data_IF_051968460112
#
_entry.id   IF_051968460112
#
_cell.length_a   1.000
_cell.length_b   1.000
_cell.length_c   1.000
_cell.angle_alpha   90.00
_cell.angle_beta   90.00
_cell.angle_gamma   90.00
#
_symmetry.space_group_name_H-M   'P 1'
#
loop_
_entity.id
_entity.type
_entity.pdbx_description
1 polymer ?
#
# COMPACT_ATOMS: atom_id res chain seq x y z
N UNK A 1 2.73 -3.28 38.81
CA UNK A 1 1.42 -3.20 38.24
C UNK A 1 1.88 -3.21 36.72
N UNK A 2 2.37 -4.15 36.11
CA UNK A 2 2.96 -4.22 34.64
C UNK A 2 1.75 -3.43 33.77
N UNK A 3 2.35 -2.98 33.33
CA UNK A 3 1.30 -2.03 31.99
C UNK A 3 2.13 -2.34 30.84
N UNK A 4 1.26 -3.45 30.48
CA UNK A 4 2.00 -3.56 28.94
C UNK A 4 1.38 -2.61 27.48
N UNK A 5 2.90 -2.50 27.10
CA UNK A 5 3.02 -1.27 26.08
C UNK A 5 2.40 -1.72 24.73
N UNK A 6 0.52 -1.45 24.68
CA UNK A 6 0.16 -1.62 23.55
C UNK A 6 -0.19 -0.62 22.60
N UNK A 7 -0.66 -0.54 21.62
CA UNK A 7 -0.46 0.25 20.23
C UNK A 7 -1.42 1.50 21.17
N UNK A 8 -2.43 1.59 21.52
CA UNK A 8 -3.08 2.10 21.76
C UNK A 8 -2.88 3.04 23.31
N UNK A 9 -1.25 2.74 23.79
CA UNK A 9 -1.23 3.06 25.23
C UNK A 9 -1.24 4.64 25.37
N UNK A 10 -1.62 5.02 26.58
CA UNK A 10 -1.34 6.52 26.52
C UNK A 10 -0.05 7.22 25.98
N UNK A 11 0.96 6.26 26.68
CA UNK A 11 2.47 6.82 26.51
C UNK A 11 2.69 6.50 25.30
N UNK A 12 2.86 5.86 24.68
CA UNK A 12 3.12 5.52 23.23
C UNK A 12 2.07 6.12 22.35
N UNK A 13 1.50 6.79 22.27
CA UNK A 13 0.59 8.09 21.47
C UNK A 13 1.17 9.01 21.79
N UNK A 14 1.32 9.87 23.52
CA UNK A 14 2.68 10.69 23.72
C UNK A 14 3.54 10.64 23.07
N UNK A 15 4.54 9.56 23.09
CA UNK A 15 5.60 9.76 22.58
C UNK A 15 5.64 10.07 20.64
N UNK A 16 4.57 9.69 20.15
CA UNK A 16 4.57 9.80 18.87
C UNK A 16 3.98 11.19 18.42
N UNK A 17 3.02 12.05 19.39
CA UNK A 17 2.68 12.99 19.29
C UNK A 17 4.09 14.13 19.84
N UNK A 18 5.07 13.71 20.29
CA UNK A 18 5.95 14.53 20.64
C UNK A 18 6.91 14.57 19.45
N UNK A 19 7.12 12.98 18.82
CA UNK A 19 8.03 12.74 17.73
C UNK A 19 7.70 13.80 16.66
N UNK A 20 6.09 13.66 16.26
CA UNK A 20 5.69 14.08 15.46
C UNK A 20 5.30 16.01 15.11
N UNK A 21 5.03 16.42 16.86
CA UNK A 21 5.33 17.61 16.81
C UNK A 21 6.14 18.52 16.78
N UNK A 22 7.53 17.71 16.07
CA UNK A 22 8.75 18.47 15.90
C UNK A 22 9.04 18.71 14.52
N UNK A 23 7.85 17.89 13.75
CA UNK A 23 7.69 18.39 12.14
C UNK A 23 6.62 18.69 11.66
N UNK A 24 6.49 19.84 10.81
CA UNK A 24 5.03 20.53 9.97
C UNK A 24 4.15 19.43 9.17
N UNK A 25 3.20 19.62 9.15
CA UNK A 25 1.91 18.71 8.54
C UNK A 25 2.60 18.36 6.67
N UNK A 26 2.72 17.50 6.01
CA UNK A 26 3.49 17.64 4.68
C UNK A 26 4.89 18.06 4.68
N UNK A 27 5.90 18.38 5.85
CA UNK A 27 6.83 18.13 5.67
C UNK A 27 7.58 16.59 5.86
N UNK A 28 8.66 16.72 4.82
CA UNK A 28 9.58 15.82 4.77
C UNK A 28 10.93 16.48 5.49
N UNK A 29 11.18 15.79 6.59
CA UNK A 29 12.80 15.50 7.24
C UNK A 29 14.00 15.22 6.31
N UNK A 30 15.20 16.27 6.08
CA UNK A 30 16.08 16.02 5.31
C UNK A 30 17.46 15.51 6.82
N UNK A 31 17.49 14.06 6.50
CA UNK A 31 19.15 13.48 7.19
C UNK A 31 20.38 13.38 6.56
N UNK A 32 21.17 14.11 7.01
CA UNK A 32 22.67 14.27 7.01
C UNK A 32 23.64 12.87 7.14
N UNK A 33 23.79 12.38 6.61
CA UNK A 33 24.30 10.72 6.87
C UNK A 33 25.94 10.60 6.30
N UNK A 34 26.78 11.22 7.31
CA UNK A 34 28.20 10.62 6.90
C UNK A 34 29.05 9.72 7.08
N UNK A 35 29.03 9.06 6.40
CA UNK A 35 29.60 7.86 6.10
C UNK A 35 29.15 6.62 5.86
N UNK A 36 27.06 6.72 5.74
CA UNK A 36 26.56 5.86 5.54
C UNK A 36 26.69 6.25 4.20
N UNK A 37 26.54 7.24 3.68
CA UNK A 37 25.97 7.09 1.83
C UNK A 37 27.57 8.18 1.32
N UNK A 38 27.18 7.80 0.30
CA UNK A 38 28.72 8.25 -0.99
C UNK A 38 28.43 10.27 -0.91
N UNK A 39 29.25 10.63 -1.06
CA UNK A 39 29.18 12.15 -1.67
C UNK A 39 28.53 12.12 -2.97
N UNK A 40 27.41 12.88 -2.65
CA UNK A 40 26.54 13.31 -3.69
C UNK A 40 25.50 12.34 -3.85
N UNK A 41 25.15 11.58 -3.05
CA UNK A 41 24.10 10.17 -2.99
C UNK A 41 22.95 10.88 -2.42
N UNK A 42 21.82 10.91 -2.86
CA UNK A 42 20.45 11.24 -2.29
C UNK A 42 19.45 9.99 -2.24
N UNK A 43 18.97 10.22 -0.72
CA UNK A 43 17.92 8.54 -1.14
C UNK A 43 16.82 9.04 -0.40
N UNK A 44 15.57 9.00 -1.44
CA UNK A 44 13.76 9.70 -1.20
C UNK A 44 13.50 8.69 -0.55
N UNK A 45 13.06 8.23 0.90
CA UNK A 45 12.28 7.41 1.65
C UNK A 45 10.73 7.26 1.28
N UNK A 46 10.20 6.80 0.79
CA UNK A 46 8.66 6.60 0.28
C UNK A 46 8.29 5.62 0.25
N UNK A 47 6.84 5.75 0.73
CA UNK A 47 5.82 5.10 1.11
C UNK A 47 4.64 5.14 -0.01
N UNK A 48 4.51 4.27 -0.23
CA UNK A 48 3.35 3.87 -1.69
C UNK A 48 2.02 3.07 -1.16
N UNK A 49 1.13 3.49 -1.31
CA UNK A 49 -0.17 2.56 -1.21
C UNK A 49 -1.49 2.79 -2.38
N UNK A 50 -1.71 1.49 -2.39
CA UNK A 50 -2.65 1.13 -3.38
C UNK A 50 -4.16 0.86 -2.97
N UNK A 51 -5.04 1.31 -2.50
CA UNK A 51 -5.96 0.74 -2.37
C UNK A 51 -6.87 0.40 -3.18
N UNK A 52 -7.81 -0.64 -2.80
CA UNK A 52 -9.17 -0.77 -4.00
C UNK A 52 -10.33 0.12 -3.71
N UNK A 53 -11.27 -0.28 -4.73
CA UNK A 53 -12.35 0.93 -5.06
C UNK A 53 -13.24 0.89 -3.81
N UNK A 54 -12.77 0.12 -2.54
CA UNK A 54 -13.61 0.66 -1.36
C UNK A 54 -12.64 1.28 -0.45
N UNK A 55 -11.45 1.60 -0.71
CA UNK A 55 -10.15 2.66 -0.06
C UNK A 55 -9.57 1.27 0.78
N UNK A 56 -10.00 0.62 1.20
CA UNK A 56 -8.33 -0.67 2.01
C UNK A 56 -7.34 -0.39 1.03
N UNK A 57 -6.23 -0.50 1.76
CA UNK A 57 -5.03 -0.69 1.20
C UNK A 57 -4.84 -1.97 0.81
N UNK A 58 -4.60 -2.35 -0.48
CA UNK A 58 -3.97 -3.80 -0.26
C UNK A 58 -2.48 -3.71 -1.20
N UNK A 59 -2.00 -2.92 -1.75
CA UNK A 59 -0.60 -2.78 -1.62
C UNK A 59 0.18 -1.89 -0.51
N UNK A 60 1.01 -2.07 -0.10
CA UNK A 60 1.49 -0.87 0.73
C UNK A 60 3.11 -1.50 0.63
N UNK A 61 3.98 -0.51 0.52
CA UNK A 61 5.50 -0.66 0.27
C UNK A 61 6.05 0.94 0.61
N UNK A 62 7.40 0.16 1.50
CA UNK A 62 8.00 1.24 2.08
C UNK A 62 9.24 0.82 0.95
N UNK A 63 9.71 1.77 0.33
CA UNK A 63 10.83 2.12 -0.51
C UNK A 63 12.20 3.16 -0.75
N UNK A 64 13.76 2.99 -0.76
CA UNK A 64 14.29 4.02 -0.99
C UNK A 64 14.33 4.21 -2.41
N UNK A 65 13.87 5.52 -2.74
CA UNK A 65 14.43 5.93 -4.64
C UNK A 65 15.70 6.54 -4.54
N UNK A 66 17.15 5.93 -4.75
CA UNK A 66 19.03 6.79 -5.06
C UNK A 66 19.13 6.83 -5.90
N UNK A 67 19.38 8.28 -5.86
CA UNK A 67 20.28 9.14 -7.00
C UNK A 67 21.49 9.37 -6.63
N UNK A 68 22.26 9.67 -7.63
CA UNK A 68 23.41 9.86 -7.67
C UNK A 68 23.84 11.20 -8.77
N UNK A 69 24.42 12.19 -7.80
CA UNK A 69 24.79 13.48 -8.83
C UNK A 69 23.48 13.96 -9.71
N UNK A 70 22.43 13.45 -9.28
CA UNK A 70 21.28 13.89 -9.56
C UNK A 70 20.84 13.23 -10.51
N UNK A 71 21.28 11.94 -10.70
CA UNK A 71 21.11 10.86 -11.72
C UNK A 71 20.16 9.88 -10.87
N UNK A 72 18.96 9.29 -11.69
CA UNK A 72 18.58 8.33 -10.76
C UNK A 72 19.22 6.61 -11.33
N UNK A 73 19.40 5.90 -10.16
CA UNK A 73 20.00 4.95 -10.19
C UNK A 73 19.70 3.70 -10.05
N UNK A 74 18.88 3.54 -8.89
CA UNK A 74 17.77 2.64 -8.36
C UNK A 74 16.57 2.60 -7.48
N UNK A 75 15.83 1.52 -7.08
CA UNK A 75 14.72 1.34 -6.13
C UNK A 75 15.20 0.71 -5.55
N UNK A 76 15.59 0.67 -3.87
CA UNK A 76 15.79 -0.13 -3.25
C UNK A 76 14.79 -0.31 -1.91
N UNK A 77 14.64 -1.66 -1.58
CA UNK A 77 13.55 -1.97 -0.46
C UNK A 77 13.86 -1.74 1.19
N UNK A 78 13.09 -0.95 1.85
CA UNK A 78 12.91 -0.20 2.69
C UNK A 78 14.55 -0.84 3.75
N UNK A 79 14.32 -1.97 3.71
CA UNK A 79 14.72 -3.36 4.63
C UNK A 79 16.56 -3.53 4.49
N UNK A 80 16.62 -2.91 2.90
CA UNK A 80 17.56 -2.93 2.76
C UNK A 80 18.60 -1.60 2.85
N UNK A 81 17.78 -0.78 2.59
CA UNK A 81 17.94 0.57 2.64
C UNK A 81 18.56 1.23 4.00
N UNK A 82 17.78 0.20 5.13
CA UNK A 82 18.13 0.28 6.73
C UNK A 82 19.27 -0.56 7.15
N UNK A 83 19.95 -1.67 6.28
CA UNK A 83 20.81 -2.70 6.83
C UNK A 83 22.03 -1.81 5.79
N UNK A 84 21.68 -1.06 4.64
CA UNK A 84 23.45 -0.45 4.47
C UNK A 84 23.41 0.70 4.84
N UNK A 85 22.48 1.49 5.39
CA UNK A 85 22.80 2.62 5.90
C UNK A 85 22.96 3.03 7.15
N UNK A 86 22.28 1.70 8.14
CA UNK A 86 22.17 2.00 9.79
C UNK A 86 21.67 2.52 10.32
N UNK A 87 20.26 3.52 9.19
CA UNK A 87 19.40 4.34 9.70
C UNK A 87 18.57 3.54 11.19
N UNK A 88 18.56 3.55 12.60
CA UNK A 88 17.92 3.23 13.57
C UNK A 88 19.50 2.19 14.59
N UNK A 89 20.09 2.55 13.89
CA UNK A 89 21.29 1.48 14.64
C UNK A 89 22.71 2.50 14.99
N UNK A 90 23.11 3.08 14.11
CA UNK A 90 24.26 4.06 14.02
C UNK A 90 23.38 5.39 14.77
N UNK A 91 23.75 6.10 15.60
CA UNK A 91 23.66 7.61 15.78
C UNK A 91 24.16 8.43 15.09
N UNK A 92 23.52 9.31 14.20
CA UNK A 92 23.66 10.31 14.10
C UNK A 92 23.60 11.69 14.29
N UNK A 93 24.29 12.79 14.76
CA UNK A 93 24.44 13.80 15.37
C UNK A 93 23.99 14.87 14.29
N UNK A 94 22.94 15.62 14.64
CA UNK A 94 22.89 16.57 13.39
C UNK A 94 23.85 17.80 14.06
N UNK A 95 24.23 17.98 12.87
CA UNK A 95 25.09 18.96 12.82
C UNK A 95 25.14 20.31 12.40
N UNK A 96 23.54 20.39 11.82
CA UNK A 96 23.16 22.01 11.61
C UNK A 96 23.67 22.02 10.43
N UNK A 97 24.25 21.15 9.24
CA UNK A 97 24.66 21.46 8.05
C UNK A 97 23.82 22.47 7.20
N UNK A 98 24.66 23.10 6.54
CA UNK A 98 23.76 24.05 5.27
C UNK A 98 23.53 22.98 4.00
N UNK A 99 22.08 22.43 4.28
CA UNK A 99 21.82 21.06 2.85
C UNK A 99 20.88 21.96 2.12
N UNK A 100 21.29 22.31 0.76
CA UNK A 100 20.66 22.82 -0.41
C UNK A 100 19.47 22.12 -0.85
N UNK A 101 18.41 22.35 0.35
CA UNK A 101 16.76 22.28 -0.43
C UNK A 101 16.82 22.49 -1.22
N UNK A 102 16.68 22.95 -2.05
CA UNK A 102 16.08 23.49 -3.49
C UNK A 102 16.45 22.79 -5.04
N UNK A 103 17.85 22.56 -4.69
CA UNK A 103 17.91 20.91 -5.15
C UNK A 103 17.08 19.61 -4.84
N UNK A 104 17.16 19.41 -3.30
CA UNK A 104 16.41 18.20 -3.48
C UNK A 104 14.40 18.47 -4.12
N UNK A 105 14.33 19.97 -3.68
CA UNK A 105 12.72 20.07 -3.95
C UNK A 105 13.13 19.63 -5.82
N UNK A 106 14.07 20.06 -6.54
CA UNK A 106 14.18 20.20 -8.02
C UNK A 106 13.77 18.82 -8.02
N UNK A 107 14.67 17.58 -7.75
CA UNK A 107 14.75 16.22 -7.57
C UNK A 107 13.46 15.29 -6.83
N UNK A 108 12.69 15.90 -6.52
CA UNK A 108 11.37 15.31 -5.90
C UNK A 108 10.63 15.07 -6.67
N UNK A 109 9.91 16.27 -7.72
CA UNK A 109 9.18 15.05 -8.84
C UNK A 109 9.57 13.97 -9.78
N UNK A 110 11.42 14.31 -9.94
CA UNK A 110 11.51 12.91 -10.58
C UNK A 110 11.76 11.35 -9.69
N UNK A 111 11.81 11.66 -8.26
CA UNK A 111 11.83 10.53 -6.86
C UNK A 111 10.14 9.89 -7.20
N UNK A 112 9.09 10.94 -7.56
CA UNK A 112 7.95 10.57 -7.19
C UNK A 112 7.88 9.83 -8.51
N UNK A 113 7.61 10.42 -9.76
CA UNK A 113 7.73 9.57 -10.56
C UNK A 113 8.54 8.36 -10.88
N UNK A 114 9.15 7.87 -10.64
CA UNK A 114 9.90 6.82 -10.38
C UNK A 114 9.14 5.92 -9.45
N UNK A 115 8.82 6.20 -8.30
CA UNK A 115 8.18 5.89 -7.17
C UNK A 115 6.70 4.90 -7.57
N UNK A 116 5.95 6.04 -8.65
CA UNK A 116 4.89 5.85 -9.60
C UNK A 116 5.06 4.41 -10.45
N UNK A 117 5.99 4.59 -11.51
CA UNK A 117 6.22 3.58 -12.29
C UNK A 117 6.59 2.23 -11.56
N UNK A 118 6.99 2.37 -9.95
CA UNK A 118 7.54 1.15 -9.31
C UNK A 118 6.27 0.60 -8.57
N UNK A 119 5.51 1.21 -8.57
CA UNK A 119 4.25 1.27 -7.75
C UNK A 119 3.34 0.73 -8.72
N UNK A 120 3.02 0.67 -9.83
CA UNK A 120 2.32 0.09 -10.68
C UNK A 120 2.81 -1.16 -10.94
N UNK A 121 4.55 -1.25 -10.77
CA UNK A 121 4.42 -2.62 -11.22
C UNK A 121 4.57 -3.74 -10.26
N UNK A 122 4.63 -2.97 -9.24
CA UNK A 122 4.12 -3.97 -7.83
C UNK A 122 2.70 -4.23 -7.60
N UNK A 123 1.96 -3.52 -8.61
CA UNK A 123 0.72 -3.60 -8.61
C UNK A 123 0.47 -4.46 -9.68
N UNK A 124 0.73 -4.73 -10.94
CA UNK A 124 0.79 -5.53 -11.77
C UNK A 124 0.82 -7.35 -11.43
N UNK A 125 2.30 -7.26 -10.72
CA UNK A 125 2.60 -8.30 -9.98
C UNK A 125 1.56 -8.47 -8.76
N UNK A 126 0.87 -8.16 -7.98
CA UNK A 126 0.08 -8.00 -7.08
C UNK A 126 -1.08 -8.84 -7.84
N UNK A 127 -1.63 -8.15 -9.12
CA UNK A 127 -3.42 -8.42 -9.85
C UNK A 127 -2.83 -10.02 -10.59
N UNK A 128 -1.73 -10.37 -10.51
CA UNK A 128 -1.15 -11.61 -11.68
C UNK A 128 -1.68 -12.74 -10.70
N UNK A 129 -1.72 -12.71 -9.18
CA UNK A 129 -1.39 -13.58 -7.81
C UNK A 129 -2.83 -13.63 -7.43
N UNK A 130 -3.68 -11.98 -7.61
CA UNK A 130 -4.85 -12.15 -6.82
C UNK A 130 -5.65 -12.38 -8.13
N UNK A 131 -5.79 -12.23 -9.20
CA UNK A 131 -6.61 -12.43 -10.06
C UNK A 131 -6.71 -14.19 -10.60
N UNK A 132 -5.86 -14.88 -9.61
CA UNK A 132 -5.81 -16.63 -9.76
C UNK A 132 -7.26 -16.83 -9.05
N UNK A 133 -6.42 -16.41 -8.00
CA UNK A 133 -7.15 -17.08 -6.41
C UNK A 133 -8.74 -15.77 -6.59
N UNK A 134 -8.81 -15.32 -7.28
CA UNK A 134 -10.18 -14.38 -7.79
C UNK A 134 -10.74 -14.99 -8.60
N UNK A 135 -10.66 -15.85 -9.33
CA UNK A 135 -11.34 -16.49 -10.77
C UNK A 135 -11.28 -18.29 -10.36
N UNK A 136 -10.40 -18.61 -9.12
CA UNK A 136 -11.44 -19.90 -8.77
C UNK A 136 -12.30 -19.35 -7.42
N UNK A 137 -12.65 -18.67 -7.03
CA UNK A 137 -13.56 -17.90 -6.02
C UNK A 137 -14.73 -18.23 -6.72
N UNK A 138 -14.65 -17.19 -7.98
CA UNK A 138 -15.56 -17.30 -9.03
C UNK A 138 -16.44 -18.34 -9.32
N UNK A 139 -15.00 -19.42 -10.08
CA UNK A 139 -15.75 -20.30 -10.70
C UNK A 139 -16.65 -21.29 -9.18
N UNK A 140 -16.18 -21.30 -8.26
CA UNK A 140 -16.96 -22.07 -7.09
C UNK A 140 -17.39 -21.14 -7.01
N UNK A 141 -18.57 -20.12 -7.37
CA UNK A 141 -19.54 -19.21 -6.88
C UNK A 141 -20.43 -19.61 -7.85
N UNK A 142 -20.17 -19.81 -9.24
CA UNK A 142 -21.12 -19.92 -9.67
C UNK A 142 -21.43 -21.61 -10.11
N UNK A 143 -20.89 -22.83 -9.78
CA UNK A 143 -21.04 -23.89 -8.88
C UNK A 143 -21.98 -24.23 -7.73
N UNK A 144 -21.63 -22.96 -7.14
CA UNK A 144 -23.08 -23.14 -6.29
C UNK A 144 -24.10 -22.63 -6.58
N UNK A 145 -24.59 -21.47 -7.41
CA UNK A 145 -25.50 -20.84 -8.13
C UNK A 145 -26.22 -21.96 -8.83
N UNK A 146 -25.27 -22.93 -9.81
CA UNK A 146 -25.90 -23.88 -10.70
C UNK A 146 -26.25 -25.23 -9.48
N UNK A 147 -26.12 -25.15 -8.69
CA UNK A 147 -26.42 -26.73 -7.72
C UNK A 147 -27.98 -26.05 -6.69
N UNK A 148 -27.76 -24.06 -6.58
CA UNK A 148 -28.96 -23.72 -5.60
C UNK A 148 -29.85 -23.91 -6.74
N UNK A 149 -30.05 -23.44 -8.33
CA UNK A 149 -30.69 -23.55 -9.55
C UNK A 149 -31.80 -24.96 -9.15
N UNK A 150 -30.54 -26.07 -9.35
CA UNK A 150 -31.17 -27.40 -9.36
C UNK A 150 -32.06 -27.99 -8.06
N UNK A 151 -31.54 -27.63 -6.90
CA UNK A 151 -32.16 -27.65 -5.89
C UNK A 151 -33.79 -27.01 -5.84
N UNK A 152 -33.61 -25.28 -6.81
CA UNK A 152 -35.26 -25.04 -6.56
C UNK A 152 -35.91 -25.31 -7.58
N UNK A 153 -35.16 -25.85 -8.60
CA UNK A 153 -35.99 -26.65 -9.30
C UNK A 153 -36.92 -28.20 -8.86
N UNK A 154 -36.02 -29.12 -8.12
CA UNK A 154 -36.63 -29.67 -7.53
C UNK A 154 -37.86 -29.54 -6.40
N UNK A 155 -37.22 -28.58 -5.69
CA UNK A 155 -38.29 -27.77 -4.60
C UNK A 155 -38.85 -27.53 -4.74
N UNK A 156 -39.84 -27.31 -6.58
CA UNK A 156 -40.75 -27.13 -7.00
C UNK A 156 -41.56 -27.83 -8.04
N UNK A 157 -40.41 -29.15 -8.68
CA UNK A 157 -41.46 -29.91 -9.75
C UNK A 157 -42.38 -30.15 -9.37
N UNK A 158 -43.16 -30.47 -8.37
CA UNK A 158 -44.51 -30.72 -8.27
C UNK A 158 -45.20 -29.95 -7.44
N UNK A 159 -45.20 -28.70 -7.65
CA UNK A 159 -45.98 -27.56 -6.70
C UNK A 159 -46.26 -26.67 -7.91
N UNK A 160 -47.28 -26.42 -8.17
CA UNK A 160 -47.89 -25.60 -9.42
C UNK A 160 -48.30 -23.75 -8.89
N UNK A 161 -46.98 -23.62 -8.23
CA UNK A 161 -46.42 -22.13 -7.52
C UNK A 161 -45.30 -21.82 -8.68
N UNK A 162 -45.71 -21.08 -9.78
CA UNK A 162 -44.47 -20.70 -10.81
C UNK A 162 -44.27 -19.44 -10.10
N UNK A 163 -45.03 -18.43 -9.74
CA UNK A 163 -45.04 -16.95 -9.45
C UNK A 163 -43.50 -17.28 -8.30
N UNK A 164 -44.12 -18.16 -7.40
CA UNK A 164 -43.06 -17.88 -6.54
C UNK A 164 -41.75 -18.78 -6.57
N UNK A 165 -41.76 -19.77 -7.59
CA UNK A 165 -40.57 -20.23 -7.75
C UNK A 165 -39.64 -19.13 -9.03
N UNK A 166 -40.27 -18.12 -9.42
CA UNK A 166 -39.74 -16.83 -9.98
C UNK A 166 -39.04 -16.26 -9.32
N UNK A 167 -39.92 -15.86 -8.06
CA UNK A 167 -39.64 -14.89 -6.83
C UNK A 167 -38.16 -15.23 -6.39
N UNK A 168 -38.20 -16.52 -5.89
CA UNK A 168 -36.81 -17.04 -5.22
C UNK A 168 -35.68 -17.44 -6.22
N UNK A 169 -36.05 -17.59 -7.87
CA UNK A 169 -35.26 -17.13 -8.74
C UNK A 169 -34.22 -15.98 -8.52
N UNK A 170 -34.73 -14.95 -8.75
CA UNK A 170 -34.56 -13.58 -8.75
C UNK A 170 -34.48 -13.45 -7.47
N UNK A 171 -34.43 -13.74 -6.30
CA UNK A 171 -33.68 -13.59 -5.09
C UNK A 171 -32.68 -14.05 -4.85
N UNK A 172 -32.01 -15.28 -5.49
CA UNK A 172 -30.89 -15.96 -6.00
C UNK A 172 -29.90 -15.16 -6.43
N UNK A 173 -30.58 -15.17 -8.10
CA UNK A 173 -29.81 -14.34 -8.61
C UNK A 173 -29.25 -12.53 -7.94
N UNK A 174 -30.29 -11.67 -7.68
CA UNK A 174 -29.19 -11.10 -6.90
C UNK A 174 -28.42 -11.13 -5.42
N UNK A 175 -28.57 -12.03 -4.53
CA UNK A 175 -27.77 -12.17 -3.60
C UNK A 175 -26.33 -12.60 -4.74
N UNK A 176 -26.40 -13.20 -5.69
CA UNK A 176 -25.14 -13.76 -6.22
C UNK A 176 -24.23 -12.50 -7.20
N UNK A 177 -25.53 -11.75 -7.41
CA UNK A 177 -25.21 -10.62 -8.42
C UNK A 177 -24.62 -9.38 -7.36
N UNK A 178 -24.70 -8.83 -6.03
CA UNK A 178 -24.90 -8.28 -5.10
C UNK A 178 -23.28 -8.71 -4.93
N UNK A 179 -23.10 -10.61 -4.37
CA UNK A 179 -21.72 -10.48 -4.24
C UNK A 179 -20.79 -10.29 -5.09
N UNK A 180 -21.21 -10.52 -6.52
CA UNK A 180 -20.18 -10.39 -7.39
C UNK A 180 -19.65 -9.22 -7.46
N UNK A 181 -20.38 -8.10 -7.58
CA UNK A 181 -20.15 -6.80 -7.41
C UNK A 181 -18.93 -6.26 -6.04
N UNK A 182 -19.62 -6.83 -4.89
CA UNK A 182 -19.03 -6.89 -4.12
C UNK A 182 -17.45 -7.13 -3.82
N UNK A 183 -16.98 -8.43 -4.73
CA UNK A 183 -15.93 -8.79 -4.68
C UNK A 183 -15.33 -8.26 -5.60
N UNK A 184 -15.82 -7.79 -6.63
CA UNK A 184 -15.25 -7.06 -8.23
C UNK A 184 -14.81 -5.62 -7.42
N UNK A 185 -15.13 -5.18 -6.21
CA UNK A 185 -14.70 -3.82 -6.40
C UNK A 185 -14.00 -3.98 -4.74
N UNK A 186 -13.98 -5.08 -4.19
CA UNK A 186 -13.06 -5.22 -3.05
C UNK A 186 -11.52 -5.64 -3.96
N UNK A 187 -11.77 -6.43 -4.94
CA UNK A 187 -10.46 -6.87 -5.77
C UNK A 187 -9.61 -6.09 -6.35
N UNK A 188 -10.45 -5.16 -7.34
CA UNK A 188 -9.48 -4.24 -8.25
C UNK A 188 -9.21 -3.08 -7.68
N UNK A 189 -7.68 -2.67 -7.67
CA UNK A 189 -7.06 -1.88 -7.43
C UNK A 189 -7.05 -0.56 -8.18
N UNK A 190 -7.01 0.61 -7.78
CA UNK A 190 -7.33 2.13 -8.47
C UNK A 190 -5.72 2.28 -8.89
N UNK A 191 -5.61 2.94 -10.43
CA UNK A 191 -4.52 3.56 -11.18
C UNK A 191 -3.63 4.34 -10.46
N UNK A 192 -4.39 4.95 -9.20
CA UNK A 192 -3.86 6.05 -8.64
C UNK A 192 -3.04 5.83 -7.12
N UNK A 193 -1.95 5.32 -7.37
CA UNK A 193 -0.97 5.13 -5.76
C UNK A 193 -0.75 6.03 -5.29
N UNK A 194 -1.63 6.30 -3.83
CA UNK A 194 -1.17 7.34 -3.42
C UNK A 194 0.62 6.97 -2.70
N UNK A 195 1.18 8.38 -3.06
CA UNK A 195 2.69 8.34 -2.78
C UNK A 195 2.79 9.31 -1.61
N UNK A 196 3.84 9.04 -0.65
CA UNK A 196 4.11 9.73 0.79
C UNK A 196 5.42 9.87 0.56
N UNK A 197 6.47 10.91 0.61
CA UNK A 197 7.75 10.89 1.28
C UNK A 197 7.52 11.60 2.61
N UNK A 198 8.52 10.20 2.93
CA UNK A 198 8.48 10.05 4.47
C UNK A 198 9.93 11.33 4.99
N UNK A 199 10.98 10.76 4.13
CA UNK A 199 12.39 11.63 4.54
C UNK A 199 13.01 11.66 3.46
N UNK A 200 14.20 12.22 3.25
CA UNK A 200 15.65 12.85 2.54
C UNK A 200 16.48 12.51 3.58
N UNK A 201 17.49 11.13 2.23
CA UNK A 201 18.70 11.30 2.90
C UNK A 201 19.24 11.40 2.13
N UNK A 202 20.74 12.49 2.51
CA UNK A 202 21.80 12.93 2.10
C UNK A 202 22.93 12.51 2.61
N UNK A 203 24.20 11.73 1.95
CA UNK A 203 25.22 12.19 1.84
C UNK A 203 26.33 12.82 1.66
N UNK A 204 26.41 13.45 3.55
CA UNK A 204 27.69 14.07 3.11
C UNK A 204 29.10 13.99 3.46
N UNK A 205 30.23 14.58 3.12
CA UNK A 205 31.31 14.89 3.24
C UNK A 205 31.78 14.05 4.96
#
# INVERSE_FOLDING_TARGET
RIHYLWQHNPVVEWINDKVVAGFGRHEAPVLSLQGALNSGETVFILSGLIPNRKGHPLVHRWFGVTFKDDKFQQIEEFETLLARTGLGKTSFPNRGDNIDIEALRQLLPKAVQQAREYMSEERDAFEEVINEKLNEQLNALECLKSKQYEQLQLFYMDKRQVSKKEQDKREIDRKFDEFWTWMEDTMTTDDNPFIQVIAVLKGAE
#
